data_IF_535763741317
#
_entry.id   IF_535763741317
#
_cell.length_a   1.000
_cell.length_b   1.000
_cell.length_c   1.000
_cell.angle_alpha   90.00
_cell.angle_beta   90.00
_cell.angle_gamma   90.00
#
_symmetry.space_group_name_H-M   'P 1'
#
loop_
_entity.id
_entity.type
_entity.pdbx_description
1 polymer ?
2 branched ?
3 branched ?
4 branched ?
5 branched ?
6 non-polymer ?
7 non-polymer ?
8 non-polymer ?
9 water ?
#
# COMPACT_ATOMS: atom_id res chain seq x y z
N UNK A 3 -10.81 6.91 13.26
CA UNK A 3 -11.61 6.01 12.42
C UNK A 3 -11.65 6.45 10.94
N UNK A 4 -11.75 7.78 10.67
CA UNK A 4 -11.75 8.33 9.31
C UNK A 4 -10.33 8.51 8.82
N UNK A 5 -10.07 8.10 7.56
CA UNK A 5 -8.76 8.25 6.91
C UNK A 5 -8.71 9.58 6.17
N UNK A 6 -7.71 10.42 6.49
CA UNK A 6 -7.52 11.65 5.74
C UNK A 6 -6.34 11.41 4.81
N UNK A 7 -6.57 11.56 3.51
CA UNK A 7 -5.54 11.38 2.47
C UNK A 7 -5.42 12.64 1.63
N UNK A 8 -4.21 12.94 1.18
CA UNK A 8 -3.90 14.10 0.37
C UNK A 8 -2.80 13.81 -0.64
N UNK A 9 -2.71 14.64 -1.67
CA UNK A 9 -1.73 14.59 -2.73
C UNK A 9 -0.57 15.51 -2.40
N UNK A 10 0.65 15.13 -2.81
CA UNK A 10 1.82 15.96 -2.61
C UNK A 10 2.43 16.27 -3.97
N UNK A 11 3.06 17.43 -4.12
CA UNK A 11 3.67 17.83 -5.39
C UNK A 11 4.81 16.91 -5.81
N UNK A 12 4.92 16.70 -7.12
CA UNK A 12 5.97 15.93 -7.78
C UNK A 12 5.84 16.17 -9.27
N UNK A 13 6.80 16.90 -9.81
CA UNK A 13 6.86 17.21 -11.24
C UNK A 13 7.05 15.96 -12.08
N UNK A 14 7.68 14.94 -11.51
CA UNK A 14 7.93 13.66 -12.17
C UNK A 14 6.69 12.80 -12.36
N UNK A 15 5.56 13.16 -11.68
CA UNK A 15 4.26 12.47 -11.74
C UNK A 15 3.24 13.34 -12.47
N UNK A 16 2.82 12.89 -13.66
CA UNK A 16 1.85 13.51 -14.54
C UNK A 16 0.47 13.54 -13.86
N UNK A 17 -0.24 14.66 -14.03
CA UNK A 17 -1.55 14.89 -13.42
C UNK A 17 -1.47 15.89 -12.29
N UNK A 18 -2.32 15.72 -11.25
CA UNK A 18 -2.37 16.62 -10.09
C UNK A 18 -1.02 17.03 -9.49
N UNK A 19 -0.12 16.05 -9.26
CA UNK A 19 1.21 16.25 -8.66
C UNK A 19 2.10 17.21 -9.45
N UNK A 20 2.09 17.12 -10.79
CA UNK A 20 2.86 18.01 -11.67
C UNK A 20 2.23 19.41 -11.64
N UNK A 21 0.88 19.49 -11.68
CA UNK A 21 0.10 20.73 -11.63
C UNK A 21 0.36 21.50 -10.34
N UNK A 22 0.44 20.78 -9.20
CA UNK A 22 0.72 21.35 -7.87
C UNK A 22 2.11 21.95 -7.85
N UNK A 23 3.10 21.21 -8.40
CA UNK A 23 4.49 21.67 -8.50
C UNK A 23 4.56 23.02 -9.20
N UNK A 24 3.89 23.13 -10.39
CA UNK A 24 3.83 24.34 -11.21
C UNK A 24 3.14 25.49 -10.51
N UNK A 25 2.10 25.20 -9.69
CA UNK A 25 1.33 26.20 -8.94
C UNK A 25 1.92 26.50 -7.56
N UNK A 26 3.03 25.82 -7.22
CA UNK A 26 3.72 25.98 -5.95
C UNK A 26 2.90 25.47 -4.77
N UNK A 27 2.08 24.43 -5.00
CA UNK A 27 1.22 23.80 -3.99
C UNK A 27 1.96 22.57 -3.50
N UNK A 28 2.07 22.44 -2.19
CA UNK A 28 2.77 21.32 -1.59
C UNK A 28 1.82 20.17 -1.24
N UNK A 29 0.67 20.48 -0.61
CA UNK A 29 -0.32 19.50 -0.19
C UNK A 29 -1.72 19.92 -0.56
N UNK A 30 -2.44 19.00 -1.23
CA UNK A 30 -3.81 19.20 -1.67
C UNK A 30 -4.64 17.99 -1.24
N UNK A 31 -5.71 18.24 -0.45
CA UNK A 31 -6.62 17.23 0.08
C UNK A 31 -7.20 16.33 -0.99
N UNK A 32 -7.28 15.04 -0.71
CA UNK A 32 -7.89 14.08 -1.62
C UNK A 32 -9.27 13.75 -1.05
N UNK A 33 -9.31 13.27 0.20
CA UNK A 33 -10.55 12.97 0.89
C UNK A 33 -10.43 12.64 2.36
N UNK A 34 -11.59 12.58 3.04
CA UNK A 34 -11.77 12.20 4.43
C UNK A 34 -12.68 10.99 4.36
N UNK A 35 -12.14 9.83 4.67
CA UNK A 35 -12.85 8.58 4.47
C UNK A 35 -13.31 7.78 5.67
N UNK A 36 -14.62 7.90 6.08
CA UNK A 36 -15.17 6.97 7.09
C UNK A 36 -15.32 5.57 6.48
N UNK A 37 -15.63 4.55 7.30
CA UNK A 37 -15.79 3.15 6.89
C UNK A 37 -16.87 3.01 5.83
N UNK A 38 -18.01 3.69 6.02
CA UNK A 38 -19.19 3.63 5.17
C UNK A 38 -19.06 4.42 3.90
N UNK A 39 -19.11 3.71 2.76
CA UNK A 39 -19.11 4.28 1.42
C UNK A 39 -20.57 4.47 1.01
N UNK A 40 -20.89 5.67 0.51
CA UNK A 40 -22.24 6.05 0.06
C UNK A 40 -22.66 5.36 -1.21
N UNK A 41 -23.92 4.89 -1.26
CA UNK A 41 -24.52 4.30 -2.45
C UNK A 41 -25.83 5.02 -2.81
N UNK A 42 -26.07 5.17 -4.10
CA UNK A 42 -27.29 5.76 -4.61
C UNK A 42 -27.30 7.25 -4.84
N UNK A 43 -28.51 7.81 -4.83
CA UNK A 43 -28.78 9.23 -5.07
C UNK A 43 -28.33 10.04 -3.85
N UNK A 44 -27.37 10.97 -4.00
CA UNK A 44 -27.00 11.84 -2.86
C UNK A 44 -28.21 12.60 -2.32
N UNK A 45 -28.17 12.95 -1.02
CA UNK A 45 -29.24 13.70 -0.36
C UNK A 45 -29.27 15.16 -0.81
N UNK A 46 -28.17 15.64 -1.41
CA UNK A 46 -27.97 17.00 -1.90
C UNK A 46 -26.94 16.97 -3.03
N UNK A 47 -27.18 17.75 -4.11
CA UNK A 47 -26.21 17.86 -5.19
C UNK A 47 -25.24 18.96 -4.82
N UNK A 48 -23.94 18.62 -4.72
CA UNK A 48 -22.89 19.56 -4.41
C UNK A 48 -22.72 20.55 -5.56
N UNK A 49 -22.92 21.83 -5.29
CA UNK A 49 -22.78 22.88 -6.30
C UNK A 49 -21.32 23.31 -6.36
N UNK A 50 -20.92 23.94 -7.47
CA UNK A 50 -19.56 24.45 -7.69
C UNK A 50 -19.21 25.54 -6.67
N UNK A 51 -20.18 26.41 -6.31
CA UNK A 51 -20.06 27.49 -5.31
C UNK A 51 -19.73 26.86 -3.94
N UNK A 52 -20.39 25.74 -3.59
CA UNK A 52 -20.19 25.01 -2.33
C UNK A 52 -18.81 24.38 -2.32
N UNK A 53 -18.48 23.63 -3.39
CA UNK A 53 -17.19 22.94 -3.51
C UNK A 53 -15.99 23.87 -3.60
N UNK A 54 -16.18 25.07 -4.17
CA UNK A 54 -15.10 26.08 -4.28
C UNK A 54 -14.70 26.63 -2.90
N UNK A 55 -15.59 26.49 -1.88
CA UNK A 55 -15.43 26.91 -0.47
C UNK A 55 -14.38 26.09 0.28
N UNK A 56 -13.97 24.91 -0.26
CA UNK A 56 -12.88 24.07 0.23
C UNK A 56 -11.69 24.70 -0.52
N UNK A 57 -11.20 25.85 0.02
CA UNK A 57 -10.13 26.65 -0.56
C UNK A 57 -8.83 25.91 -0.51
N UNK A 58 -8.19 25.84 -1.67
CA UNK A 58 -6.88 25.22 -1.81
C UNK A 58 -6.85 23.79 -2.23
N UNK A 59 -8.01 23.09 -2.25
CA UNK A 59 -8.09 21.71 -2.67
C UNK A 59 -8.14 21.70 -4.19
N UNK A 60 -7.21 20.99 -4.81
CA UNK A 60 -7.13 20.91 -6.26
C UNK A 60 -7.82 19.65 -6.78
N UNK A 61 -8.46 19.81 -7.93
CA UNK A 61 -9.14 18.73 -8.62
C UNK A 61 -8.07 17.85 -9.26
N UNK A 62 -8.30 16.53 -9.26
CA UNK A 62 -7.38 15.57 -9.87
C UNK A 62 -7.66 15.45 -11.39
N UNK A 63 -8.80 16.05 -11.84
CA UNK A 63 -9.26 16.05 -13.23
C UNK A 63 -8.54 17.08 -14.10
N UNK A 64 -7.98 16.62 -15.23
CA UNK A 64 -7.33 17.48 -16.21
C UNK A 64 -8.38 18.35 -16.93
N UNK A 65 -9.65 17.88 -17.00
CA UNK A 65 -10.78 18.58 -17.64
C UNK A 65 -11.15 19.93 -17.03
N UNK A 66 -10.75 20.19 -15.77
CA UNK A 66 -10.99 21.48 -15.10
C UNK A 66 -9.67 22.20 -14.91
N UNK A 67 -8.60 21.65 -15.54
CA UNK A 67 -7.22 22.14 -15.43
C UNK A 67 -6.75 22.07 -13.97
N UNK A 68 -7.15 20.98 -13.26
CA UNK A 68 -6.82 20.71 -11.85
C UNK A 68 -7.27 21.84 -10.88
N UNK A 69 -8.50 22.33 -11.07
CA UNK A 69 -9.07 23.39 -10.23
C UNK A 69 -10.20 22.85 -9.36
N UNK A 70 -11.43 22.86 -9.86
CA UNK A 70 -12.64 22.45 -9.17
C UNK A 70 -13.68 22.13 -10.28
N UNK A 71 -14.66 21.19 -10.10
CA UNK A 71 -15.02 20.48 -8.86
C UNK A 71 -15.28 18.98 -9.08
N UNK A 72 -14.58 18.33 -10.01
CA UNK A 72 -14.80 16.90 -10.26
C UNK A 72 -14.41 15.98 -9.08
N UNK A 73 -13.21 16.18 -8.49
CA UNK A 73 -12.77 15.39 -7.34
C UNK A 73 -13.65 15.70 -6.12
N UNK A 74 -13.89 17.00 -5.86
CA UNK A 74 -14.70 17.53 -4.75
C UNK A 74 -16.10 16.95 -4.75
N UNK A 75 -16.78 16.93 -5.93
CA UNK A 75 -18.13 16.37 -6.06
C UNK A 75 -18.11 14.85 -5.86
N UNK A 76 -17.13 14.17 -6.45
CA UNK A 76 -16.94 12.72 -6.32
C UNK A 76 -16.79 12.32 -4.86
N UNK A 77 -16.05 13.13 -4.07
CA UNK A 77 -15.82 12.90 -2.65
C UNK A 77 -17.08 13.09 -1.84
N UNK A 78 -17.91 14.10 -2.15
CA UNK A 78 -19.18 14.33 -1.44
C UNK A 78 -20.13 13.17 -1.70
N UNK A 79 -20.26 12.75 -2.96
CA UNK A 79 -21.14 11.67 -3.41
C UNK A 79 -20.77 10.30 -2.84
N UNK A 80 -19.47 9.91 -2.92
CA UNK A 80 -18.95 8.62 -2.46
C UNK A 80 -18.72 8.52 -0.95
N UNK A 81 -18.31 9.64 -0.30
CA UNK A 81 -17.96 9.61 1.12
C UNK A 81 -18.65 10.62 2.03
N UNK A 82 -19.25 11.66 1.47
CA UNK A 82 -19.80 12.75 2.24
C UNK A 82 -21.25 12.68 2.70
N UNK A 83 -22.20 12.69 1.75
CA UNK A 83 -23.63 12.78 2.03
C UNK A 83 -24.23 11.84 3.06
N UNK A 84 -23.95 10.53 2.93
CA UNK A 84 -24.48 9.48 3.79
C UNK A 84 -23.86 9.44 5.20
N UNK A 85 -22.73 10.15 5.42
CA UNK A 85 -22.05 10.18 6.71
C UNK A 85 -22.14 11.52 7.44
N UNK A 86 -22.13 12.64 6.68
CA UNK A 86 -22.21 13.99 7.23
C UNK A 86 -23.63 14.55 7.24
N UNK A 87 -24.51 13.96 6.41
CA UNK A 87 -25.94 14.25 6.26
C UNK A 87 -26.30 15.57 5.62
N UNK A 88 -25.49 16.61 5.87
CA UNK A 88 -25.66 17.97 5.32
C UNK A 88 -24.32 18.46 4.76
N UNK A 89 -24.34 19.27 3.67
CA UNK A 89 -23.14 19.79 3.00
C UNK A 89 -22.34 20.80 3.80
N UNK A 90 -23.01 21.65 4.62
CA UNK A 90 -22.34 22.68 5.43
C UNK A 90 -21.28 22.09 6.37
N UNK A 91 -21.58 21.13 7.28
CA UNK A 91 -20.49 20.60 8.14
C UNK A 91 -19.36 19.87 7.39
N UNK A 92 -19.65 19.27 6.21
CA UNK A 92 -18.66 18.54 5.41
C UNK A 92 -17.68 19.49 4.69
N UNK A 93 -18.16 20.62 4.17
CA UNK A 93 -17.38 21.67 3.52
C UNK A 93 -16.48 22.34 4.54
N UNK A 94 -17.05 22.67 5.73
CA UNK A 94 -16.28 23.28 6.82
C UNK A 94 -15.19 22.32 7.31
N UNK A 95 -15.47 21.00 7.34
CA UNK A 95 -14.46 20.02 7.73
C UNK A 95 -13.39 19.85 6.67
N UNK A 96 -13.79 19.64 5.41
CA UNK A 96 -12.88 19.51 4.27
C UNK A 96 -12.01 20.77 4.16
N UNK A 97 -12.61 21.96 4.30
CA UNK A 97 -11.89 23.23 4.23
C UNK A 97 -10.93 23.45 5.40
N UNK A 98 -11.33 23.08 6.62
CA UNK A 98 -10.44 23.22 7.76
C UNK A 98 -9.26 22.26 7.61
N UNK A 99 -9.50 21.01 7.13
CA UNK A 99 -8.47 20.00 6.87
C UNK A 99 -7.44 20.49 5.84
N UNK A 100 -7.91 21.09 4.70
CA UNK A 100 -7.07 21.65 3.64
C UNK A 100 -6.26 22.84 4.16
N UNK A 101 -6.91 23.77 4.91
CA UNK A 101 -6.28 24.93 5.55
C UNK A 101 -5.12 24.46 6.44
N UNK A 102 -5.32 23.36 7.19
CA UNK A 102 -4.31 22.74 8.04
C UNK A 102 -3.16 22.15 7.21
N UNK A 103 -3.48 21.45 6.09
CA UNK A 103 -2.49 20.88 5.16
C UNK A 103 -1.61 21.94 4.47
N UNK A 104 -2.20 23.12 4.15
CA UNK A 104 -1.52 24.25 3.51
C UNK A 104 -0.42 24.85 4.42
N UNK A 105 -0.60 24.73 5.76
CA UNK A 105 0.35 25.21 6.78
C UNK A 105 1.71 24.54 6.71
N UNK A 106 1.75 23.33 6.19
CA UNK A 106 2.98 22.58 6.05
C UNK A 106 2.83 21.14 6.49
N UNK A 107 3.95 20.55 6.92
CA UNK A 107 3.99 19.15 7.37
C UNK A 107 3.02 18.88 8.52
N UNK A 108 2.08 17.93 8.33
CA UNK A 108 1.10 17.61 9.39
C UNK A 108 1.73 16.82 10.54
N UNK A 109 1.02 16.72 11.68
CA UNK A 109 1.39 15.96 12.86
C UNK A 109 1.54 14.48 12.43
N UNK A 110 0.55 13.99 11.66
CA UNK A 110 0.55 12.60 11.16
C UNK A 110 0.59 12.58 9.64
N UNK A 111 1.75 12.22 9.08
CA UNK A 111 1.98 12.13 7.65
C UNK A 111 2.73 10.83 7.29
N UNK A 112 2.02 9.89 6.64
CA UNK A 112 2.50 8.59 6.21
C UNK A 112 2.35 8.46 4.72
N UNK A 113 3.39 7.95 4.02
CA UNK A 113 3.35 7.73 2.57
C UNK A 113 2.29 6.70 2.19
N UNK A 114 1.69 6.87 1.01
CA UNK A 114 0.71 5.95 0.45
C UNK A 114 1.30 5.43 -0.86
N UNK A 115 1.57 6.34 -1.78
CA UNK A 115 2.15 6.05 -3.08
C UNK A 115 3.43 6.88 -3.25
N UNK A 116 4.43 6.33 -3.95
CA UNK A 116 5.69 7.00 -4.22
C UNK A 116 5.96 6.90 -5.70
N UNK A 117 6.97 7.65 -6.14
CA UNK A 117 7.59 7.55 -7.45
C UNK A 117 9.07 7.58 -7.09
N UNK A 118 9.76 6.45 -7.30
CA UNK A 118 11.18 6.40 -7.01
C UNK A 118 11.96 7.19 -8.06
N UNK A 119 12.73 8.17 -7.61
CA UNK A 119 13.55 9.03 -8.45
C UNK A 119 14.98 8.49 -8.41
N UNK A 120 15.46 7.93 -9.55
CA UNK A 120 16.80 7.34 -9.69
C UNK A 120 17.91 8.37 -9.46
N UNK A 121 17.74 9.60 -9.99
CA UNK A 121 18.68 10.71 -9.88
C UNK A 121 18.95 11.12 -8.43
N UNK A 122 17.89 11.48 -7.68
CA UNK A 122 18.02 11.88 -6.27
C UNK A 122 18.09 10.69 -5.32
N UNK A 123 17.79 9.46 -5.81
CA UNK A 123 17.81 8.19 -5.05
C UNK A 123 16.79 8.27 -3.87
N UNK A 124 15.61 8.84 -4.16
CA UNK A 124 14.57 9.07 -3.15
C UNK A 124 13.22 8.57 -3.56
N UNK A 125 12.42 8.17 -2.56
CA UNK A 125 11.01 7.82 -2.76
C UNK A 125 10.24 9.14 -2.66
N UNK A 126 9.90 9.73 -3.81
CA UNK A 126 9.13 10.99 -3.88
C UNK A 126 7.67 10.61 -3.62
N UNK A 127 7.15 11.05 -2.46
CA UNK A 127 5.78 10.76 -2.01
C UNK A 127 4.76 11.54 -2.84
N UNK A 128 3.85 10.83 -3.51
CA UNK A 128 2.83 11.45 -4.37
C UNK A 128 1.45 11.57 -3.66
N UNK A 129 1.20 10.71 -2.65
CA UNK A 129 0.00 10.69 -1.81
C UNK A 129 0.39 10.22 -0.41
N UNK A 130 -0.15 10.88 0.60
CA UNK A 130 0.10 10.56 2.01
C UNK A 130 -1.21 10.58 2.79
N UNK A 131 -1.19 9.99 3.98
CA UNK A 131 -2.35 9.93 4.86
C UNK A 131 -1.94 10.08 6.33
N UNK A 132 -2.90 10.20 7.24
CA UNK A 132 -2.62 10.40 8.66
C UNK A 132 -2.46 9.11 9.50
N UNK A 133 -2.20 7.97 8.84
CA UNK A 133 -2.00 6.66 9.49
C UNK A 133 -1.23 5.73 8.54
N UNK A 134 -0.38 4.79 9.03
CA UNK A 134 0.38 3.94 8.10
C UNK A 134 -0.48 2.98 7.28
N UNK A 135 -0.01 2.65 6.07
CA UNK A 135 -0.72 1.80 5.11
C UNK A 135 0.27 1.05 4.20
N UNK A 136 -0.03 -0.15 3.65
CA UNK A 136 0.92 -0.78 2.71
C UNK A 136 1.21 0.15 1.52
N UNK A 137 2.50 0.31 1.21
CA UNK A 137 3.02 1.21 0.16
C UNK A 137 2.93 0.68 -1.27
N UNK A 138 2.97 1.61 -2.24
CA UNK A 138 2.92 1.36 -3.68
C UNK A 138 3.96 2.26 -4.35
N UNK A 139 4.87 1.65 -5.11
CA UNK A 139 5.91 2.35 -5.86
C UNK A 139 7.10 2.83 -5.05
N UNK A 140 7.07 2.64 -3.72
CA UNK A 140 8.13 3.04 -2.81
C UNK A 140 9.18 1.95 -2.78
N UNK A 141 10.46 2.31 -2.95
CA UNK A 141 11.57 1.37 -2.98
C UNK A 141 12.14 1.22 -1.57
N UNK A 142 12.35 -0.03 -1.17
CA UNK A 142 12.88 -0.44 0.14
C UNK A 142 14.29 0.09 0.39
N UNK A 143 14.52 0.59 1.60
CA UNK A 143 15.81 1.13 2.03
C UNK A 143 16.21 2.45 1.39
N UNK A 144 15.22 3.21 0.89
CA UNK A 144 15.38 4.52 0.26
C UNK A 144 14.59 5.52 1.09
N UNK A 145 15.16 6.70 1.31
CA UNK A 145 14.49 7.76 2.08
C UNK A 145 13.31 8.36 1.32
N UNK A 146 12.32 8.87 2.07
CA UNK A 146 11.09 9.46 1.55
C UNK A 146 11.19 10.98 1.49
N UNK A 147 10.63 11.58 0.41
CA UNK A 147 10.60 13.03 0.22
C UNK A 147 9.14 13.44 0.17
N UNK A 148 8.67 14.10 1.24
CA UNK A 148 7.28 14.57 1.37
C UNK A 148 7.22 16.03 0.98
N UNK A 149 7.06 16.33 -0.34
CA UNK A 149 7.05 17.69 -0.89
C UNK A 149 8.31 18.49 -0.40
N UNK A 150 9.47 17.88 -0.54
CA UNK A 150 10.74 18.48 -0.14
C UNK A 150 11.32 18.02 1.19
N UNK A 151 10.45 17.69 2.17
CA UNK A 151 10.87 17.22 3.51
C UNK A 151 11.38 15.77 3.45
N UNK A 152 12.65 15.53 3.82
CA UNK A 152 13.23 14.19 3.86
C UNK A 152 12.94 13.49 5.19
N UNK A 153 12.41 12.25 5.10
CA UNK A 153 12.07 11.36 6.22
C UNK A 153 12.64 9.99 5.86
N UNK A 154 13.36 9.35 6.79
CA UNK A 154 13.97 8.02 6.56
C UNK A 154 12.93 6.89 6.56
N UNK A 155 11.89 7.05 7.38
CA UNK A 155 10.80 6.09 7.46
C UNK A 155 9.60 6.49 6.63
N UNK A 156 8.59 5.60 6.50
CA UNK A 156 7.39 5.97 5.71
C UNK A 156 6.49 7.00 6.39
N UNK A 157 6.59 7.14 7.73
CA UNK A 157 5.84 8.12 8.51
C UNK A 157 6.83 9.09 9.17
N UNK A 158 6.38 10.30 9.52
CA UNK A 158 7.17 11.33 10.21
C UNK A 158 7.11 11.09 11.74
N UNK A 159 6.95 9.83 12.14
CA UNK A 159 6.90 9.33 13.52
C UNK A 159 7.17 7.82 13.48
N UNK A 160 7.48 7.22 14.64
CA UNK A 160 7.74 5.78 14.68
C UNK A 160 6.45 4.96 14.80
N UNK A 161 6.38 3.85 14.05
CA UNK A 161 5.23 2.93 13.97
C UNK A 161 5.51 1.68 14.84
N UNK A 162 6.59 0.96 14.48
CA UNK A 162 7.10 -0.31 15.02
C UNK A 162 7.20 -0.47 16.54
N UNK A 163 7.33 -1.75 16.99
CA UNK A 163 7.47 -2.26 18.37
C UNK A 163 6.27 -1.92 19.29
N UNK B 3 -9.99 -6.25 -0.46
CA UNK B 3 -9.39 -5.10 0.24
C UNK B 3 -8.02 -5.41 0.87
N UNK B 4 -7.85 -6.62 1.47
CA UNK B 4 -6.57 -7.04 2.04
C UNK B 4 -5.66 -7.60 0.97
N UNK B 5 -4.37 -7.21 1.00
CA UNK B 5 -3.34 -7.68 0.06
C UNK B 5 -2.69 -8.95 0.63
N UNK B 6 -2.71 -10.03 -0.13
CA UNK B 6 -2.02 -11.24 0.27
C UNK B 6 -0.74 -11.30 -0.57
N UNK B 7 0.42 -11.33 0.10
CA UNK B 7 1.72 -11.41 -0.54
C UNK B 7 2.47 -12.63 -0.04
N UNK B 8 3.27 -13.24 -0.92
CA UNK B 8 4.06 -14.43 -0.62
C UNK B 8 5.39 -14.42 -1.36
N UNK B 9 6.33 -15.22 -0.89
CA UNK B 9 7.65 -15.42 -1.43
C UNK B 9 7.64 -16.64 -2.34
N UNK B 10 8.44 -16.59 -3.42
CA UNK B 10 8.57 -17.72 -4.33
C UNK B 10 10.02 -18.15 -4.35
N UNK B 11 10.27 -19.46 -4.56
CA UNK B 11 11.64 -19.99 -4.59
C UNK B 11 12.47 -19.42 -5.73
N UNK B 12 13.77 -19.23 -5.46
CA UNK B 12 14.78 -18.78 -6.40
C UNK B 12 16.13 -18.95 -5.74
N UNK B 13 16.88 -19.94 -6.23
CA UNK B 13 18.21 -20.23 -5.75
C UNK B 13 19.18 -19.06 -5.97
N UNK B 14 18.92 -18.25 -7.00
CA UNK B 14 19.71 -17.07 -7.34
C UNK B 14 19.58 -15.92 -6.37
N UNK B 15 18.55 -15.96 -5.47
CA UNK B 15 18.26 -14.93 -4.47
C UNK B 15 18.56 -15.48 -3.09
N UNK B 16 19.61 -14.92 -2.45
CA UNK B 16 20.09 -15.24 -1.11
C UNK B 16 19.01 -14.88 -0.07
N UNK B 17 18.84 -15.74 0.91
CA UNK B 17 17.82 -15.59 1.94
C UNK B 17 16.71 -16.60 1.78
N UNK B 18 15.48 -16.21 2.15
CA UNK B 18 14.30 -17.08 2.08
C UNK B 18 14.12 -17.85 0.78
N UNK B 19 14.25 -17.17 -0.38
CA UNK B 19 14.09 -17.75 -1.72
C UNK B 19 15.04 -18.91 -2.01
N UNK B 20 16.31 -18.80 -1.58
CA UNK B 20 17.31 -19.87 -1.76
C UNK B 20 16.98 -21.03 -0.83
N UNK B 21 16.60 -20.73 0.43
CA UNK B 21 16.21 -21.70 1.47
C UNK B 21 15.00 -22.51 1.04
N UNK B 22 13.99 -21.86 0.39
CA UNK B 22 12.78 -22.49 -0.14
C UNK B 22 13.14 -23.49 -1.24
N UNK B 23 14.03 -23.05 -2.17
CA UNK B 23 14.52 -23.88 -3.27
C UNK B 23 15.10 -25.19 -2.72
N UNK B 24 16.00 -25.09 -1.71
CA UNK B 24 16.68 -26.21 -1.06
C UNK B 24 15.71 -27.12 -0.32
N UNK B 25 14.63 -26.55 0.26
CA UNK B 25 13.59 -27.29 0.99
C UNK B 25 12.44 -27.76 0.10
N UNK B 26 12.52 -27.46 -1.20
CA UNK B 26 11.53 -27.83 -2.19
C UNK B 26 10.19 -27.12 -1.99
N UNK B 27 10.24 -25.89 -1.45
CA UNK B 27 9.07 -25.05 -1.20
C UNK B 27 8.94 -24.10 -2.37
N UNK B 28 7.75 -24.02 -2.95
CA UNK B 28 7.49 -23.14 -4.08
C UNK B 28 6.97 -21.80 -3.64
N UNK B 29 5.98 -21.79 -2.72
CA UNK B 29 5.35 -20.56 -2.23
C UNK B 29 5.23 -20.58 -0.71
N UNK B 30 5.70 -19.50 -0.10
CA UNK B 30 5.69 -19.29 1.35
C UNK B 30 5.09 -17.92 1.65
N UNK B 31 3.99 -17.88 2.43
CA UNK B 31 3.27 -16.67 2.80
C UNK B 31 4.17 -15.62 3.43
N UNK B 32 3.96 -14.36 3.04
CA UNK B 32 4.69 -13.24 3.62
C UNK B 32 3.73 -12.56 4.60
N UNK B 33 2.56 -12.13 4.11
CA UNK B 33 1.54 -11.51 4.94
C UNK B 33 0.20 -11.28 4.26
N UNK B 34 -0.80 -10.92 5.09
CA UNK B 34 -2.16 -10.55 4.69
C UNK B 34 -2.30 -9.12 5.20
N UNK B 35 -2.35 -8.18 4.27
CA UNK B 35 -2.30 -6.77 4.62
C UNK B 35 -3.55 -5.91 4.42
N UNK B 36 -4.34 -5.65 5.50
CA UNK B 36 -5.42 -4.63 5.39
C UNK B 36 -4.84 -3.22 5.22
N UNK B 37 -5.69 -2.22 4.94
CA UNK B 37 -5.31 -0.82 4.77
C UNK B 37 -4.56 -0.29 5.99
N UNK B 38 -5.11 -0.59 7.18
CA UNK B 38 -4.60 -0.14 8.48
C UNK B 38 -3.38 -0.89 8.97
N UNK B 39 -2.27 -0.18 9.08
CA UNK B 39 -1.02 -0.69 9.65
C UNK B 39 -1.06 -0.35 11.14
N UNK B 40 -0.74 -1.34 11.99
CA UNK B 40 -0.73 -1.22 13.44
C UNK B 40 0.39 -0.33 13.95
N UNK B 41 0.04 0.55 14.92
CA UNK B 41 0.97 1.43 15.61
C UNK B 41 0.90 1.19 17.11
N UNK B 42 2.07 1.25 17.75
CA UNK B 42 2.18 1.09 19.19
C UNK B 42 2.39 -0.31 19.72
N UNK B 43 2.06 -0.47 20.99
CA UNK B 43 2.22 -1.72 21.72
C UNK B 43 1.14 -2.70 21.28
N UNK B 44 1.52 -3.88 20.75
CA UNK B 44 0.49 -4.90 20.42
C UNK B 44 -0.37 -5.26 21.63
N UNK B 45 -1.62 -5.66 21.37
CA UNK B 45 -2.58 -6.05 22.42
C UNK B 45 -2.20 -7.38 23.09
N UNK B 46 -1.35 -8.20 22.43
CA UNK B 46 -0.93 -9.54 22.87
C UNK B 46 0.37 -9.92 22.15
N UNK B 47 1.33 -10.46 22.90
CA UNK B 47 2.60 -10.95 22.38
C UNK B 47 2.38 -12.33 21.76
N UNK B 48 2.68 -12.44 20.47
CA UNK B 48 2.58 -13.68 19.72
C UNK B 48 3.66 -14.66 20.19
N UNK B 49 3.22 -15.82 20.70
CA UNK B 49 4.16 -16.83 21.20
C UNK B 49 4.59 -17.71 20.03
N UNK B 50 5.72 -18.41 20.18
CA UNK B 50 6.29 -19.32 19.18
C UNK B 50 5.33 -20.49 18.90
N UNK B 51 4.65 -21.01 19.95
CA UNK B 51 3.65 -22.08 19.90
C UNK B 51 2.47 -21.64 19.01
N UNK B 52 2.04 -20.37 19.16
CA UNK B 52 0.93 -19.78 18.38
C UNK B 52 1.36 -19.62 16.92
N UNK B 53 2.52 -19.00 16.70
CA UNK B 53 3.04 -18.75 15.36
C UNK B 53 3.41 -20.01 14.59
N UNK B 54 3.82 -21.09 15.30
CA UNK B 54 4.14 -22.38 14.68
C UNK B 54 2.90 -23.06 14.08
N UNK B 55 1.68 -22.65 14.55
CA UNK B 55 0.38 -23.11 14.06
C UNK B 55 0.03 -22.55 12.64
N UNK B 56 0.93 -21.70 12.07
CA UNK B 56 0.84 -21.23 10.68
C UNK B 56 1.84 -22.16 9.99
N UNK B 57 1.34 -23.36 9.59
CA UNK B 57 2.15 -24.44 9.01
C UNK B 57 2.58 -24.16 7.58
N UNK B 58 3.86 -24.38 7.28
CA UNK B 58 4.40 -24.19 5.93
C UNK B 58 4.94 -22.82 5.61
N UNK B 59 4.63 -21.82 6.48
CA UNK B 59 5.10 -20.46 6.28
C UNK B 59 6.52 -20.38 6.83
N UNK B 60 7.45 -19.96 5.98
CA UNK B 60 8.84 -19.87 6.35
C UNK B 60 9.22 -18.47 6.78
N UNK B 61 10.10 -18.39 7.77
CA UNK B 61 10.63 -17.15 8.29
C UNK B 61 11.64 -16.60 7.28
N UNK B 62 11.67 -15.30 7.10
CA UNK B 62 12.61 -14.62 6.20
C UNK B 62 13.98 -14.40 6.92
N UNK B 63 14.01 -14.63 8.24
CA UNK B 63 15.20 -14.48 9.09
C UNK B 63 16.14 -15.65 9.03
N UNK B 64 17.44 -15.37 8.77
CA UNK B 64 18.50 -16.37 8.74
C UNK B 64 18.78 -16.89 10.17
N UNK B 65 18.49 -16.06 11.20
CA UNK B 65 18.70 -16.37 12.62
C UNK B 65 17.89 -17.56 13.14
N UNK B 66 16.80 -17.96 12.44
CA UNK B 66 15.99 -19.12 12.83
C UNK B 66 16.15 -20.21 11.77
N UNK B 67 17.12 -20.00 10.85
CA UNK B 67 17.41 -20.86 9.71
C UNK B 67 16.17 -20.95 8.80
N UNK B 68 15.47 -19.81 8.63
CA UNK B 68 14.26 -19.67 7.79
C UNK B 68 13.11 -20.63 8.21
N UNK B 69 12.86 -20.73 9.53
CA UNK B 69 11.81 -21.58 10.09
C UNK B 69 10.67 -20.75 10.67
N UNK B 70 10.78 -20.38 11.95
CA UNK B 70 9.78 -19.62 12.71
C UNK B 70 10.55 -18.98 13.89
N UNK B 71 10.15 -17.80 14.43
CA UNK B 71 8.94 -17.01 14.17
C UNK B 71 9.19 -15.51 14.04
N UNK B 72 10.34 -15.09 13.50
CA UNK B 72 10.62 -13.65 13.35
C UNK B 72 9.69 -12.91 12.36
N UNK B 73 9.47 -13.48 11.16
CA UNK B 73 8.56 -12.89 10.17
C UNK B 73 7.11 -12.95 10.67
N UNK B 74 6.68 -14.11 11.20
CA UNK B 74 5.35 -14.38 11.76
C UNK B 74 5.00 -13.39 12.86
N UNK B 75 5.92 -13.13 13.81
CA UNK B 75 5.71 -12.16 14.90
C UNK B 75 5.62 -10.72 14.35
N UNK B 76 6.52 -10.38 13.43
CA UNK B 76 6.55 -9.07 12.78
C UNK B 76 5.22 -8.78 12.08
N UNK B 77 4.63 -9.80 11.45
CA UNK B 77 3.34 -9.71 10.75
C UNK B 77 2.19 -9.51 11.71
N UNK B 78 2.22 -10.19 12.87
CA UNK B 78 1.19 -10.05 13.88
C UNK B 78 1.19 -8.63 14.47
N UNK B 79 2.39 -8.11 14.78
CA UNK B 79 2.62 -6.78 15.34
C UNK B 79 2.28 -5.62 14.40
N UNK B 80 2.74 -5.68 13.15
CA UNK B 80 2.54 -4.63 12.15
C UNK B 80 1.16 -4.68 11.46
N UNK B 81 0.58 -5.90 11.25
CA UNK B 81 -0.67 -6.04 10.51
C UNK B 81 -1.81 -6.79 11.18
N UNK B 82 -1.52 -7.53 12.25
CA UNK B 82 -2.52 -8.40 12.85
C UNK B 82 -3.35 -7.89 14.00
N UNK B 83 -2.68 -7.58 15.14
CA UNK B 83 -3.34 -7.18 16.39
C UNK B 83 -4.45 -6.16 16.31
N UNK B 84 -4.18 -5.03 15.65
CA UNK B 84 -5.11 -3.91 15.52
C UNK B 84 -6.27 -4.15 14.54
N UNK B 85 -6.18 -5.21 13.71
CA UNK B 85 -7.22 -5.54 12.73
C UNK B 85 -8.01 -6.81 13.00
N UNK B 86 -7.38 -7.88 13.55
CA UNK B 86 -8.08 -9.14 13.89
C UNK B 86 -8.50 -9.18 15.36
N UNK B 87 -7.87 -8.34 16.17
CA UNK B 87 -8.11 -8.14 17.61
C UNK B 87 -7.63 -9.25 18.53
N UNK B 88 -7.80 -10.49 18.08
CA UNK B 88 -7.43 -11.72 18.75
C UNK B 88 -6.57 -12.59 17.82
N UNK B 89 -5.49 -13.21 18.36
CA UNK B 89 -4.55 -14.02 17.56
C UNK B 89 -5.16 -15.23 16.88
N UNK B 90 -6.11 -15.92 17.56
CA UNK B 90 -6.77 -17.14 17.06
C UNK B 90 -7.31 -17.02 15.63
N UNK B 91 -8.23 -16.09 15.28
CA UNK B 91 -8.68 -15.98 13.87
C UNK B 91 -7.58 -15.60 12.88
N UNK B 92 -6.61 -14.81 13.31
CA UNK B 92 -5.51 -14.39 12.45
C UNK B 92 -4.63 -15.58 12.08
N UNK B 93 -4.28 -16.43 13.06
CA UNK B 93 -3.50 -17.65 12.89
C UNK B 93 -4.19 -18.57 11.89
N UNK B 94 -5.52 -18.81 12.09
CA UNK B 94 -6.34 -19.69 11.24
C UNK B 94 -6.43 -19.17 9.81
N UNK B 95 -6.49 -17.83 9.60
CA UNK B 95 -6.54 -17.25 8.24
C UNK B 95 -5.15 -17.37 7.58
N UNK B 96 -4.08 -17.10 8.33
CA UNK B 96 -2.71 -17.16 7.82
C UNK B 96 -2.36 -18.61 7.45
N UNK B 97 -2.80 -19.59 8.28
CA UNK B 97 -2.61 -21.03 8.07
C UNK B 97 -3.33 -21.54 6.82
N UNK B 98 -4.63 -21.25 6.69
CA UNK B 98 -5.44 -21.62 5.54
C UNK B 98 -4.91 -21.03 4.23
N UNK B 99 -4.42 -19.76 4.25
CA UNK B 99 -3.83 -19.05 3.10
C UNK B 99 -2.58 -19.79 2.62
N UNK B 100 -1.72 -20.16 3.55
CA UNK B 100 -0.50 -20.90 3.26
C UNK B 100 -0.84 -22.28 2.67
N UNK B 101 -1.81 -23.01 3.27
CA UNK B 101 -2.25 -24.31 2.75
C UNK B 101 -2.68 -24.17 1.28
N UNK B 102 -3.44 -23.08 0.97
CA UNK B 102 -3.91 -22.75 -0.38
C UNK B 102 -2.70 -22.48 -1.31
N UNK B 103 -1.70 -21.70 -0.85
CA UNK B 103 -0.47 -21.42 -1.61
C UNK B 103 0.38 -22.67 -1.91
N UNK B 104 0.41 -23.63 -0.96
CA UNK B 104 1.14 -24.90 -1.08
C UNK B 104 0.56 -25.81 -2.21
N UNK B 105 -0.74 -25.64 -2.53
CA UNK B 105 -1.45 -26.36 -3.58
C UNK B 105 -0.89 -26.08 -4.98
N UNK B 106 -0.30 -24.90 -5.16
CA UNK B 106 0.28 -24.51 -6.43
C UNK B 106 -0.08 -23.11 -6.83
N UNK B 107 -0.08 -22.87 -8.15
CA UNK B 107 -0.38 -21.56 -8.72
C UNK B 107 -1.77 -21.06 -8.29
N UNK B 108 -1.83 -19.88 -7.64
CA UNK B 108 -3.13 -19.34 -7.19
C UNK B 108 -3.95 -18.77 -8.35
N UNK B 109 -5.26 -18.52 -8.10
CA UNK B 109 -6.19 -17.92 -9.07
C UNK B 109 -5.64 -16.52 -9.42
N UNK B 110 -5.18 -15.76 -8.39
CA UNK B 110 -4.61 -14.42 -8.57
C UNK B 110 -3.17 -14.37 -8.13
N UNK B 111 -2.25 -14.33 -9.10
CA UNK B 111 -0.80 -14.26 -8.85
C UNK B 111 -0.14 -13.23 -9.77
N UNK B 112 0.31 -12.11 -9.16
CA UNK B 112 0.97 -10.96 -9.80
C UNK B 112 2.33 -10.77 -9.20
N UNK B 113 3.37 -10.54 -10.04
CA UNK B 113 4.74 -10.29 -9.59
C UNK B 113 4.83 -9.00 -8.77
N UNK B 114 5.74 -8.98 -7.78
CA UNK B 114 6.01 -7.81 -6.96
C UNK B 114 7.48 -7.46 -7.19
N UNK B 115 8.37 -8.39 -6.89
CA UNK B 115 9.82 -8.23 -7.07
C UNK B 115 10.34 -9.39 -7.94
N UNK B 116 11.36 -9.10 -8.75
CA UNK B 116 12.01 -10.08 -9.62
C UNK B 116 13.50 -10.03 -9.40
N UNK B 117 14.18 -11.02 -9.97
CA UNK B 117 15.61 -11.09 -10.10
C UNK B 117 15.77 -11.52 -11.55
N UNK B 118 16.29 -10.61 -12.40
CA UNK B 118 16.48 -10.94 -13.80
C UNK B 118 17.67 -11.90 -13.95
N UNK B 119 17.42 -13.08 -14.54
CA UNK B 119 18.42 -14.11 -14.78
C UNK B 119 18.90 -13.97 -16.22
N UNK B 120 20.16 -13.56 -16.42
CA UNK B 120 20.78 -13.35 -17.74
C UNK B 120 20.84 -14.64 -18.56
N UNK B 121 21.19 -15.78 -17.90
CA UNK B 121 21.30 -17.11 -18.52
C UNK B 121 19.99 -17.59 -19.14
N UNK B 122 18.91 -17.66 -18.34
CA UNK B 122 17.59 -18.09 -18.82
C UNK B 122 16.82 -16.97 -19.52
N UNK B 123 17.28 -15.70 -19.39
CA UNK B 123 16.67 -14.49 -19.98
C UNK B 123 15.23 -14.30 -19.44
N UNK B 124 15.06 -14.52 -18.13
CA UNK B 124 13.76 -14.47 -17.47
C UNK B 124 13.73 -13.63 -16.23
N UNK B 125 12.57 -13.03 -15.96
CA UNK B 125 12.31 -12.31 -14.70
C UNK B 125 11.86 -13.40 -13.70
N UNK B 126 12.78 -13.86 -12.85
CA UNK B 126 12.49 -14.86 -11.82
C UNK B 126 11.80 -14.10 -10.69
N UNK B 127 10.51 -14.41 -10.48
CA UNK B 127 9.67 -13.75 -9.48
C UNK B 127 10.05 -14.24 -8.08
N UNK B 128 10.45 -13.30 -7.21
CA UNK B 128 10.87 -13.61 -5.85
C UNK B 128 9.75 -13.37 -4.82
N UNK B 129 8.78 -12.48 -5.15
CA UNK B 129 7.60 -12.15 -4.35
C UNK B 129 6.44 -11.85 -5.28
N UNK B 130 5.26 -12.35 -4.96
CA UNK B 130 4.03 -12.14 -5.72
C UNK B 130 2.87 -11.83 -4.79
N UNK B 131 1.78 -11.27 -5.35
CA UNK B 131 0.57 -10.93 -4.60
C UNK B 131 -0.67 -11.21 -5.41
N UNK B 132 -1.85 -11.08 -4.79
CA UNK B 132 -3.12 -11.38 -5.46
C UNK B 132 -3.78 -10.22 -6.22
N UNK B 133 -3.01 -9.16 -6.53
CA UNK B 133 -3.47 -7.98 -7.28
C UNK B 133 -2.26 -7.26 -7.92
N UNK B 134 -2.41 -6.59 -9.08
CA UNK B 134 -1.23 -5.96 -9.70
C UNK B 134 -0.66 -4.79 -8.90
N UNK B 135 0.66 -4.57 -9.03
CA UNK B 135 1.41 -3.53 -8.32
C UNK B 135 2.63 -3.09 -9.15
N UNK B 136 3.13 -1.84 -9.05
CA UNK B 136 4.38 -1.48 -9.75
C UNK B 136 5.54 -2.40 -9.32
N UNK B 137 6.26 -2.92 -10.33
CA UNK B 137 7.36 -3.89 -10.20
C UNK B 137 8.71 -3.31 -9.76
N UNK B 138 9.58 -4.19 -9.23
CA UNK B 138 10.93 -3.90 -8.76
C UNK B 138 11.87 -5.04 -9.23
N UNK B 139 12.93 -4.68 -9.95
CA UNK B 139 13.94 -5.61 -10.45
C UNK B 139 13.54 -6.42 -11.67
N UNK B 140 12.29 -6.25 -12.15
CA UNK B 140 11.76 -6.95 -13.32
C UNK B 140 12.17 -6.17 -14.56
N UNK B 141 12.75 -6.86 -15.55
CA UNK B 141 13.23 -6.26 -16.79
C UNK B 141 12.12 -6.28 -17.82
N UNK B 142 11.92 -5.12 -18.48
CA UNK B 142 10.90 -4.87 -19.51
C UNK B 142 11.08 -5.79 -20.72
N UNK B 143 9.97 -6.33 -21.22
CA UNK B 143 9.95 -7.21 -22.38
C UNK B 143 10.58 -8.57 -22.18
N UNK B 144 10.65 -9.03 -20.92
CA UNK B 144 11.18 -10.34 -20.52
C UNK B 144 10.05 -11.10 -19.83
N UNK B 145 9.93 -12.40 -20.11
CA UNK B 145 8.91 -13.25 -19.49
C UNK B 145 9.19 -13.51 -18.01
N UNK B 146 8.11 -13.75 -17.23
CA UNK B 146 8.15 -13.99 -15.79
C UNK B 146 8.11 -15.48 -15.46
N UNK B 147 8.90 -15.90 -14.46
CA UNK B 147 8.96 -17.28 -13.99
C UNK B 147 8.49 -17.29 -12.54
N UNK B 148 7.29 -17.81 -12.30
CA UNK B 148 6.68 -17.90 -10.96
C UNK B 148 6.92 -19.29 -10.41
N UNK B 149 8.07 -19.52 -9.73
CA UNK B 149 8.49 -20.83 -9.19
C UNK B 149 8.39 -21.92 -10.27
N UNK B 150 8.94 -21.64 -11.46
CA UNK B 150 8.93 -22.57 -12.59
C UNK B 150 7.89 -22.30 -13.68
N UNK B 151 6.71 -21.75 -13.32
CA UNK B 151 5.64 -21.45 -14.26
C UNK B 151 5.97 -20.18 -15.07
N UNK B 152 6.03 -20.28 -16.41
CA UNK B 152 6.30 -19.14 -17.28
C UNK B 152 5.00 -18.41 -17.64
N UNK B 153 5.00 -17.07 -17.45
CA UNK B 153 3.91 -16.15 -17.75
C UNK B 153 4.55 -14.96 -18.50
N UNK B 154 3.96 -14.55 -19.63
CA UNK B 154 4.48 -13.42 -20.45
C UNK B 154 4.23 -12.06 -19.81
N UNK B 155 3.07 -11.94 -19.15
CA UNK B 155 2.65 -10.74 -18.43
C UNK B 155 2.99 -10.83 -16.96
N UNK B 156 2.92 -9.71 -16.20
CA UNK B 156 3.24 -9.77 -14.76
C UNK B 156 2.23 -10.53 -13.89
N UNK B 157 0.97 -10.76 -14.37
CA UNK B 157 -0.13 -11.46 -13.66
C UNK B 157 -0.58 -12.69 -14.45
N UNK B 158 -1.11 -13.74 -13.78
CA UNK B 158 -1.69 -14.92 -14.50
C UNK B 158 -3.19 -14.70 -14.92
N UNK B 159 -3.62 -13.44 -14.97
CA UNK B 159 -4.96 -13.02 -15.38
C UNK B 159 -4.86 -11.60 -15.93
N UNK B 160 -5.88 -11.16 -16.67
CA UNK B 160 -5.93 -9.81 -17.23
C UNK B 160 -7.14 -9.04 -16.69
N UNK B 161 -8.21 -9.75 -16.25
CA UNK B 161 -9.41 -9.13 -15.66
C UNK B 161 -9.08 -8.31 -14.42
N UNK B 162 -9.81 -7.21 -14.19
CA UNK B 162 -9.58 -6.26 -13.10
C UNK B 162 -9.96 -6.77 -11.70
N UNK B 163 -9.06 -6.55 -10.71
CA UNK B 163 -9.18 -6.92 -9.27
C UNK B 163 -9.40 -8.42 -9.08
X LIG C 1 -15.50 11.06 11.01
X LIG C 1 -15.63 12.49 11.53
X LIG C 1 -17.00 12.65 12.18
X LIG C 1 -18.11 12.28 11.19
X LIG C 1 -17.85 10.89 10.62
X LIG C 1 -18.80 10.51 9.50
X LIG C 1 -13.36 13.28 12.13
X LIG C 1 -12.45 13.63 13.27
X LIG C 1 -14.57 12.80 12.48
X LIG C 1 -17.17 13.99 12.62
X LIG C 1 -19.35 12.28 11.89
X LIG C 1 -16.53 10.83 10.05
X LIG C 1 -18.81 9.10 9.32
X LIG C 1 -13.03 13.42 10.95
X LIG C 2 -20.38 13.13 11.44
X LIG C 2 -21.69 12.57 11.99
X LIG C 2 -22.90 13.46 11.67
X LIG C 2 -22.62 14.93 11.98
X LIG C 2 -21.21 15.37 11.54
X LIG C 2 -20.81 16.71 12.10
X LIG C 2 -21.81 10.11 12.15
X LIG C 2 -22.06 8.84 11.41
X LIG C 2 -21.89 11.24 11.43
X LIG C 2 -23.99 13.03 12.46
X LIG C 2 -23.58 15.73 11.28
X LIG C 2 -20.24 14.43 12.01
X LIG C 2 -19.54 17.11 11.61
X LIG C 2 -21.56 10.12 13.35
X LIG C 3 -24.68 16.24 12.00
X LIG C 3 -25.24 17.46 11.26
X LIG C 3 -26.52 17.95 11.93
X LIG C 3 -27.53 16.82 12.10
X LIG C 3 -26.87 15.68 12.88
X LIG C 3 -27.78 14.48 13.07
X LIG C 3 -25.48 17.15 9.89
X LIG C 3 -27.07 19.02 11.17
X LIG C 3 -28.71 17.27 12.77
X LIG C 3 -25.71 15.24 12.15
X LIG C 3 -27.12 13.31 13.56
X LIG C 4 -27.36 20.24 11.84
X LIG C 4 -28.61 20.83 11.19
X LIG C 4 -28.31 21.29 9.76
X LIG C 4 -27.09 22.21 9.72
X LIG C 4 -25.90 21.58 10.42
X LIG C 4 -24.73 22.52 10.57
X LIG C 4 -29.14 21.90 11.97
X LIG C 4 -29.45 21.92 9.20
X LIG C 4 -26.75 22.47 8.35
X LIG C 4 -26.27 21.17 11.76
X LIG C 4 -23.67 21.94 11.31
X LIG C 5 -27.91 12.42 14.33
X LIG C 5 -28.65 11.40 13.43
X LIG C 5 -27.82 10.15 13.18
X LIG C 5 -26.35 10.37 13.54
X LIG C 5 -26.24 10.74 15.03
X LIG C 5 -24.86 11.23 15.43
X LIG C 5 -29.10 11.98 12.20
X LIG C 5 -27.94 9.73 11.83
X LIG C 5 -25.59 9.21 13.26
X LIG C 5 -27.19 11.76 15.38
X LIG C 5 -24.22 10.32 16.31
X LIG D 1 8.94 18.57 -15.09
X LIG D 1 10.29 19.10 -15.55
X LIG D 1 10.31 19.16 -17.07
X LIG D 1 9.88 17.83 -17.69
X LIG D 1 8.56 17.34 -17.12
X LIG D 1 8.21 15.93 -17.56
X LIG D 1 11.31 20.79 -14.04
X LIG D 1 11.27 22.22 -13.59
X LIG D 1 10.42 20.44 -14.99
X LIG D 1 11.64 19.40 -17.49
X LIG D 1 9.67 18.06 -19.08
X LIG D 1 8.65 17.30 -15.69
X LIG D 1 9.11 14.96 -17.01
X LIG D 1 12.12 19.99 -13.57
X LIG D 2 10.56 17.47 -19.99
X LIG D 2 9.78 17.31 -21.30
X LIG D 2 10.73 16.76 -22.36
X LIG D 2 11.99 17.63 -22.48
X LIG D 2 12.65 17.82 -21.11
X LIG D 2 13.82 18.76 -21.10
X LIG D 2 7.38 16.85 -21.00
X LIG D 2 6.35 15.78 -20.76
X LIG D 2 8.65 16.42 -21.12
X LIG D 2 10.05 16.75 -23.61
X LIG D 2 12.91 16.99 -23.37
X LIG D 2 11.69 18.32 -20.18
X LIG D 2 13.44 20.14 -21.25
X LIG D 2 7.08 18.04 -21.05
X LIG D 3 12.99 17.47 -24.70
X LIG D 3 14.41 17.27 -25.22
X LIG D 3 14.46 17.70 -26.69
X LIG D 3 13.45 16.94 -27.54
X LIG D 3 12.06 17.12 -26.92
X LIG D 3 10.99 16.29 -27.57
X LIG D 3 14.77 15.90 -25.05
X LIG D 3 15.75 17.81 -27.31
X LIG D 3 13.44 17.44 -28.87
X LIG D 3 12.08 16.74 -25.53
X LIG D 3 9.75 16.58 -26.95
X LIG D 4 16.89 17.29 -26.69
X LIG D 4 17.96 16.95 -27.72
X LIG D 4 19.16 16.31 -27.00
X LIG D 4 19.64 17.19 -25.84
X LIG D 4 18.46 17.57 -24.95
X LIG D 4 18.79 18.54 -23.85
X LIG D 4 18.36 18.13 -28.40
X LIG D 4 20.20 16.02 -27.92
X LIG D 4 20.62 16.48 -25.08
X LIG D 4 17.44 18.20 -25.74
X LIG D 4 17.60 19.00 -23.23
X LIG D 5 8.64 15.95 -27.53
X LIG D 5 7.41 16.82 -27.25
X LIG D 5 7.06 16.80 -25.77
X LIG D 5 6.92 15.37 -25.25
X LIG D 5 8.17 14.56 -25.60
X LIG D 5 8.08 13.10 -25.23
X LIG D 5 6.32 16.36 -28.04
X LIG D 5 5.90 17.56 -25.48
X LIG D 5 6.73 15.39 -23.84
X LIG D 5 8.44 14.63 -27.01
X LIG D 5 9.33 12.45 -25.43
X LIG E 1 -9.42 -8.61 5.79
X LIG E 1 -10.01 -9.96 6.20
X LIG E 1 -11.03 -9.76 7.33
X LIG E 1 -10.43 -8.96 8.48
X LIG E 1 -9.74 -7.69 7.98
X LIG E 1 -8.95 -6.99 9.05
X LIG E 1 -10.02 -11.39 4.20
X LIG E 1 -10.89 -12.05 3.17
X LIG E 1 -10.65 -10.60 5.06
X LIG E 1 -11.44 -11.04 7.81
X LIG E 1 -11.48 -8.56 9.35
X LIG E 1 -8.81 -8.03 6.94
X LIG E 1 -8.71 -5.63 8.69
X LIG E 1 -8.80 -11.57 4.23
X LIG E 2 -11.40 -8.93 10.71
X LIG E 2 -12.25 -7.94 11.52
X LIG E 2 -12.32 -8.36 12.99
X LIG E 2 -12.64 -9.85 13.14
X LIG E 2 -11.78 -10.71 12.23
X LIG E 2 -12.20 -12.16 12.20
X LIG E 2 -12.26 -5.56 10.88
X LIG E 2 -11.52 -4.27 11.00
X LIG E 2 -11.64 -6.63 11.40
X LIG E 2 -13.34 -7.59 13.61
X LIG E 2 -12.35 -10.25 14.47
X LIG E 2 -11.90 -10.25 10.88
X LIG E 2 -11.50 -12.88 11.20
X LIG E 2 -13.36 -5.64 10.33
X LIG E 3 -13.40 -10.35 15.41
X LIG E 3 -12.91 -11.32 16.50
X LIG E 3 -13.88 -11.34 17.67
X LIG E 3 -14.12 -9.92 18.21
X LIG E 3 -14.58 -9.00 17.08
X LIG E 3 -14.64 -7.55 17.50
X LIG E 3 -11.60 -10.95 16.91
X LIG E 3 -13.36 -12.18 18.69
X LIG E 3 -15.09 -9.98 19.25
X LIG E 3 -13.65 -9.06 15.99
X LIG E 3 -15.73 -6.83 16.90
X LIG E 4 -14.12 -13.30 19.09
X LIG E 4 -13.91 -13.51 20.59
X LIG E 4 -12.50 -14.01 20.88
X LIG E 4 -12.13 -15.23 20.03
X LIG E 4 -12.41 -14.96 18.55
X LIG E 4 -12.26 -16.19 17.69
X LIG E 4 -14.89 -14.40 21.10
X LIG E 4 -12.35 -14.31 22.26
X LIG E 4 -10.77 -15.55 20.21
X LIG E 4 -13.76 -14.48 18.37
X LIG E 4 -12.60 -15.94 16.33
X LIG E 5 -15.40 -5.92 15.87
X LIG E 5 -15.17 -4.52 16.49
X LIG E 5 -15.17 -3.43 15.41
X LIG E 5 -15.13 -4.02 14.00
X LIG E 5 -16.32 -4.95 13.80
X LIG E 5 -16.22 -5.78 12.53
X LIG E 5 -13.98 -4.48 17.25
X LIG E 5 -14.06 -2.55 15.60
X LIG E 5 -15.17 -2.97 13.04
X LIG E 5 -16.47 -5.88 14.90
X LIG E 5 -17.24 -5.43 11.60
X LIG F 1 -3.41 -25.58 9.41
X LIG F 1 -4.40 -26.36 10.27
X LIG F 1 -3.98 -27.84 10.22
X LIG F 1 -3.84 -28.33 8.78
X LIG F 1 -2.89 -27.41 8.01
X LIG F 1 -2.67 -27.76 6.56
X LIG F 1 -5.21 -25.26 12.32
X LIG F 1 -4.78 -24.59 13.60
X LIG F 1 -4.23 -25.83 11.61
X LIG F 1 -4.93 -28.63 10.94
X LIG F 1 -3.23 -29.63 8.80
X LIG F 1 -3.37 -26.06 8.07
X LIG F 1 -1.35 -27.38 6.15
X LIG F 1 -6.38 -25.29 11.97
X LIG F 2 -3.97 -30.84 8.58
X LIG F 2 -4.79 -30.77 7.28
X LIG F 2 -4.12 -31.59 6.18
X LIG F 2 -2.60 -31.48 6.27
X LIG F 2 -2.10 -32.11 7.57
X LIG F 2 -0.80 -31.51 8.09
X LIG F 2 -7.21 -30.87 6.84
X LIG F 2 -8.49 -31.59 7.18
X LIG F 2 -6.14 -31.26 7.53
X LIG F 2 -4.57 -31.16 4.91
X LIG F 2 -1.99 -32.13 5.17
X LIG F 2 -3.08 -31.99 8.63
X LIG F 2 0.22 -31.50 7.09
X LIG F 2 -7.17 -30.00 5.98
X LIG G 1 6.75 23.57 0.27
X LIG G 1 6.74 25.02 0.77
X LIG G 1 8.18 25.54 0.83
X LIG G 1 9.05 24.63 1.69
X LIG G 1 8.97 23.18 1.19
X LIG G 1 9.63 22.19 2.13
X LIG G 1 4.75 26.36 0.27
X LIG G 1 3.92 26.97 -0.81
X LIG G 1 5.92 25.83 -0.11
X LIG G 1 8.16 26.86 1.37
X LIG G 1 10.40 25.08 1.68
X LIG G 1 7.59 22.77 1.10
X LIG G 1 8.91 22.06 3.35
X LIG G 1 4.38 26.36 1.43
X LIG H 1 -11.87 28.01 4.36
X LIG H 1 -12.79 29.06 4.97
X LIG H 1 -12.16 30.44 4.72
X LIG H 1 -10.72 30.47 5.26
X LIG H 1 -9.92 29.34 4.63
X LIG H 1 -8.49 29.23 5.15
X LIG H 1 -15.21 28.60 4.88
X LIG H 1 -16.37 28.35 3.97
X LIG H 1 -14.06 28.94 4.28
X LIG H 1 -12.96 31.45 5.32
X LIG H 1 -10.10 31.70 4.92
X LIG H 1 -10.55 28.08 4.89
X LIG H 1 -7.63 28.69 4.17
X LIG H 1 -15.31 28.50 6.10
X LIG I 1 -6.44 21.74 12.45
X LIG I 1 -7.42 20.69 12.97
X LIG I 1 -7.83 21.05 14.40
X LIG I 1 -6.60 21.15 15.30
X LIG I 1 -5.57 22.11 14.70
X LIG I 1 -4.23 22.06 15.39
X LIG I 1 -8.87 19.52 11.36
X LIG I 1 -10.09 19.63 10.50
X LIG I 1 -8.59 20.59 12.12
X LIG I 1 -8.69 20.03 14.91
X LIG I 1 -6.98 21.59 16.59
X LIG I 1 -5.31 21.75 13.33
X LIG I 1 -3.55 20.82 15.16
X LIG I 1 -8.16 18.52 11.35
X LIG J 1 -15.43 4.69 -7.86
X LIG J 1 -14.23 5.24 -7.12
X LIG J 1 -14.97 3.47 -8.69
X LIG J 1 -16.35 4.18 -6.89
X LIG J 1 -15.78 5.68 -8.83
X LIG K 1 13.63 -1.23 -10.47
X LIG K 1 14.79 -0.79 -11.36
X LIG K 1 12.87 -0.01 -9.95
X LIG K 1 12.74 -1.93 -11.34
X LIG K 1 14.31 -1.75 -9.34
X LIG L 1 -23.38 26.88 -8.91
X LIG L 1 -23.32 27.98 -9.96
X LIG L 1 -22.05 26.96 -8.24
X LIG L 1 -24.39 27.16 -7.88
X LIG L 1 -23.30 25.66 -9.67
X LIG M 1 -19.16 10.59 -8.66
X LIG M 1 -18.45 9.74 -9.71
X LIG M 1 -20.68 10.45 -8.67
X LIG M 1 -18.81 9.94 -7.42
X LIG M 1 -18.93 11.96 -9.07
X LIG N 1 -6.82 3.53 -2.36
X LIG N 1 -7.22 3.78 -3.70
X LIG N 1 -8.51 4.59 -3.73
X LIG N 1 -9.51 3.88 -2.99
X LIG N 1 -10.37 4.78 -2.22
X LIG N 1 -10.31 4.51 -0.74
X LIG N 1 -9.12 4.12 -0.11
X LIG N 1 -9.05 3.88 1.25
X LIG N 1 -10.26 4.03 2.02
X LIG N 1 -10.27 3.85 3.26
X LIG N 1 -11.40 4.41 1.37
X LIG N 1 -11.45 4.64 0.02
X LIG N 1 -12.53 4.95 -0.50
X LIG N 1 -9.91 6.22 -2.61
X LIG N 1 -10.55 6.61 -3.78
X LIG N 1 -11.85 7.50 -3.64
X LIG N 1 -12.85 6.86 -2.81
X LIG N 1 -11.52 8.95 -3.07
X LIG N 1 -12.28 7.70 -5.14
X LIG N 1 -8.41 5.97 -3.04
X LIG N 1 -7.86 7.00 -3.93
X LIG O 1 -6.94 10.40 -13.19
X LIG O 1 -6.70 9.57 -12.05
X LIG O 1 -5.21 9.28 -11.94
X LIG O 1 -4.55 10.13 -11.00
X LIG O 1 -4.35 9.42 -9.75
X LIG O 1 -4.96 10.28 -8.69
X LIG O 1 -6.35 10.42 -8.63
X LIG O 1 -6.95 11.21 -7.69
X LIG O 1 -6.11 11.93 -6.76
X LIG O 1 -6.62 12.63 -5.91
X LIG O 1 -4.77 11.78 -6.84
X LIG O 1 -4.20 10.97 -7.77
X LIG O 1 -3.00 10.90 -7.77
X LIG O 1 -4.99 7.99 -9.96
X LIG O 1 -4.24 6.93 -9.36
X LIG O 1 -4.93 6.48 -7.96
X LIG O 1 -5.37 7.67 -7.19
X LIG O 1 -6.23 5.57 -8.24
X LIG O 1 -3.80 5.73 -7.03
X LIG O 1 -4.97 7.86 -11.50
X LIG O 1 -3.67 7.48 -11.94
X LIG P 1 6.87 -26.41 -7.74
X LIG P 1 6.27 -27.79 -7.53
X LIG P 1 6.59 -28.69 -8.72
X LIG P 1 6.13 -28.04 -10.02
X LIG P 1 6.70 -26.64 -10.16
X LIG P 1 6.13 -25.85 -11.32
X LIG P 1 6.02 -28.56 -5.20
X LIG P 1 6.75 -28.93 -3.95
X LIG P 1 6.79 -28.35 -6.29
X LIG P 1 5.92 -29.94 -8.54
X LIG P 1 6.49 -28.84 -11.14
X LIG P 1 6.42 -25.87 -8.99
X LIG P 1 4.76 -25.54 -11.11
X LIG P 1 4.79 -28.44 -5.23
X LIG Q 1 -8.66 -21.26 -0.24
X LIG Q 1 -9.41 -20.01 0.20
X LIG Q 1 -10.92 -20.29 0.14
X LIG Q 1 -11.33 -20.74 -1.25
X LIG Q 1 -10.46 -21.90 -1.73
X LIG Q 1 -10.65 -22.19 -3.21
X LIG Q 1 -8.33 -18.49 1.80
X LIG Q 1 -7.98 -18.27 3.25
X LIG Q 1 -9.02 -19.61 1.54
X LIG Q 1 -11.62 -19.10 0.50
X LIG Q 1 -12.70 -21.14 -1.22
X LIG Q 1 -9.07 -21.58 -1.57
X LIG Q 1 -10.10 -21.16 -4.03
X LIG Q 1 -8.00 -17.70 0.93
X LIG R 1 5.93 -6.02 5.72
X LIG R 1 6.95 -5.44 6.67
X LIG R 1 6.58 -5.94 4.34
X LIG R 1 5.88 -7.41 6.09
X LIG R 1 4.88 -4.98 5.66
X LIG S 1 6.54 -20.03 23.59
X LIG S 1 7.65 -21.00 24.00
X LIG S 1 5.87 -20.78 22.46
X LIG S 1 5.51 -20.11 24.65
X LIG S 1 7.24 -18.83 23.04
X LIG T 1 7.99 -5.48 14.70
X LIG T 1 9.28 -5.99 14.04
X LIG T 1 7.98 -3.96 14.74
X LIG T 1 6.94 -5.79 13.79
X LIG T 1 8.06 -5.87 16.06
X LIG U 1 14.83 -10.28 6.16
X LIG U 1 14.81 -9.38 5.02
X LIG U 1 15.53 -9.89 3.72
X LIG U 1 14.72 -10.85 2.97
X LIG U 1 13.78 -10.09 2.11
X LIG U 1 12.41 -10.57 2.44
X LIG U 1 11.84 -10.23 3.67
X LIG U 1 10.59 -10.72 4.01
X LIG U 1 9.94 -11.61 3.09
X LIG U 1 8.87 -12.12 3.34
X LIG U 1 10.53 -11.90 1.91
X LIG U 1 11.73 -11.43 1.56
X LIG U 1 12.18 -11.79 0.47
X LIG U 1 14.18 -8.59 2.27
X LIG U 1 14.01 -7.89 1.03
X LIG U 1 12.63 -7.08 1.18
X LIG U 1 11.49 -7.98 1.55
X LIG U 1 12.92 -5.99 2.35
X LIG U 1 12.13 -6.43 -0.24
X LIG U 1 15.67 -8.73 2.69
X LIG U 1 16.42 -9.20 1.55
#
# INVERSE_FOLDING_TARGET
>A
RSENITQWNLQDNGTEGIQRAMFQRGVNRSLHGIWPEKICTGVPSHLATDTELKAIHGMMDASEKTNYTCCRLQRHEWNKHGWCNWYNIEPWILLMNKTQANLTEGQPLRECAVTCRYDRDSDLNVVTQARDSPTPLTGCKKGKNFSFAGILVQGPCNFEIAVSDVL
>B
RSENITQWNLQDNGTEGIQRAMFQRGVNRSLHGIWPEKICTGVPSHLATDTELKAIHGMMDASEKTNYTCCRLQRHEWNKHGWCNWYNIEPWILLMNKTQANLTEGQPLRECAVTCRYDRDSDLNVVTQARDSPTPLTGCKKGKNFSFAGILVQGPCNFEIAVSDVL
>C hetero
1 NAG C1 C2 C3 C4 C5 C6 C7 C8 N2 O3 O4 O5 O6 O7
2 NAG C1 C2 C3 C4 C5 C6 C7 C8 N2 O3 O4 O5 O6 O7
3 BMA C1 C2 C3 C4 C5 C6 O2 O3 O4 O5 O6
4 MAN C1 C2 C3 C4 C5 C6 O2 O3 O4 O5 O6
5 BMA C1 C2 C3 C4 C5 C6 O2 O3 O4 O5 O6
>D hetero
1 NAG C1 C2 C3 C4 C5 C6 C7 C8 N2 O3 O4 O5 O6 O7
2 NAG C1 C2 C3 C4 C5 C6 C7 C8 N2 O3 O4 O5 O6 O7
3 BMA C1 C2 C3 C4 C5 C6 O2 O3 O4 O5 O6
4 BMA C1 C2 C3 C4 C5 C6 O2 O3 O4 O5 O6
5 MAN C1 C2 C3 C4 C5 C6 O2 O3 O4 O5 O6
>E hetero
1 NAG C1 C2 C3 C4 C5 C6 C7 C8 N2 O3 O4 O5 O6 O7
2 NAG C1 C2 C3 C4 C5 C6 C7 C8 N2 O3 O4 O5 O6 O7
3 BMA C1 C2 C3 C4 C5 C6 O2 O3 O4 O5 O6
4 MAN C1 C2 C3 C4 C5 C6 O2 O3 O4 O5 O6
5 MAN C1 C2 C3 C4 C5 C6 O2 O3 O4 O5 O6
>F hetero
1 NAG C1 C2 C3 C4 C5 C6 C7 C8 N2 O3 O4 O5 O6 O7
2 NAG C1 C2 C3 C4 C5 C6 C7 C8 N2 O3 O4 O5 O6 O7
>G hetero
1 NAG C1 C2 C3 C4 C5 C6 C7 C8 N2 O3 O4 O5 O6 O7
>H hetero
1 NAG C1 C2 C3 C4 C5 C6 C7 C8 N2 O3 O4 O5 O6 O7
>I hetero
1 NAG C1 C2 C3 C4 C5 C6 C7 C8 N2 O3 O4 O5 O6 O7
>J hetero
1 SO4 S O1 O2 O3 O4
>K hetero
1 SO4 S O1 O2 O3 O4
>L hetero
1 SO4 S O1 O2 O3 O4
>M hetero
1 SO4 S O1 O2 O3 O4
>N hetero
1 U2P O5' C5' C4' O4' C1' N1 C6 C5 C4 O4 N3 C2 O2 C2' O2' P O1P O2P O3P C3' O3'
>O hetero
1 U2P O5' C5' C4' O4' C1' N1 C6 C5 C4 O4 N3 C2 O2 C2' O2' P O1P O2P O3P C3' O3'
>P hetero
1 NAG C1 C2 C3 C4 C5 C6 C7 C8 N2 O3 O4 O5 O6 O7
>Q hetero
1 NAG C1 C2 C3 C4 C5 C6 C7 C8 N2 O3 O4 O5 O6 O7
>R hetero
1 SO4 S O1 O2 O3 O4
>S hetero
1 SO4 S O1 O2 O3 O4
>T hetero
1 SO4 S O1 O2 O3 O4
>U hetero
1 U2P O5' C5' C4' O4' C1' N1 C6 C5 C4 O4 N3 C2 O2 C2' O2' P O1P O2P O3P C3' O3'
#
